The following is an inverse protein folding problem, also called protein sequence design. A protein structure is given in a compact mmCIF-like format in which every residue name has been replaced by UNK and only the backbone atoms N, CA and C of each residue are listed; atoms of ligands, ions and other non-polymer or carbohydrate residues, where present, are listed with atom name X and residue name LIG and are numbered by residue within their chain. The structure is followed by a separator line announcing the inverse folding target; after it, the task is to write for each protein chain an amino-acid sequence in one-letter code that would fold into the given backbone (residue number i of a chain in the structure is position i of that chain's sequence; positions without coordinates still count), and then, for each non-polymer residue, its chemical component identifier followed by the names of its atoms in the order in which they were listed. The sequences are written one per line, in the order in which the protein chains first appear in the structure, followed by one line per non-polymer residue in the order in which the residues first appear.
data_IF_792956765315
#
_entry.id   IF_792956765315
#
_cell.length_a   1.000
_cell.length_b   1.000
_cell.length_c   1.000
_cell.angle_alpha   90.00
_cell.angle_beta   90.00
_cell.angle_gamma   90.00
#
_symmetry.space_group_name_H-M   'P 1'
#
loop_
_entity.id
_entity.type
_entity.pdbx_description
1 polymer ?
#
# COMPACT_ATOMS: atom_id res chain seq x y z
N UNK A 1 8.00 10.14 -15.55
CA UNK A 1 6.98 9.85 -15.02
C UNK A 1 7.09 10.19 -13.78
N UNK A 2 6.14 11.34 -12.77
CA UNK A 2 6.88 11.50 -11.32
C UNK A 2 5.78 10.85 -10.53
N UNK A 3 5.34 10.00 -10.61
CA UNK A 3 4.88 8.88 -9.66
C UNK A 3 4.20 9.94 -8.13
N UNK A 4 3.70 10.79 -7.98
CA UNK A 4 3.63 11.81 -6.84
C UNK A 4 3.08 10.64 -5.98
N UNK A 5 3.37 9.94 -4.55
CA UNK A 5 2.93 9.42 -3.92
C UNK A 5 2.72 9.81 -2.63
N UNK A 6 1.30 11.01 -2.88
CA UNK A 6 1.00 12.07 -1.19
C UNK A 6 0.27 11.00 -0.81
N UNK A 7 0.95 10.34 0.27
CA UNK A 7 0.28 9.81 1.65
C UNK A 7 -0.36 10.79 2.38
N UNK A 8 -1.60 10.96 2.44
CA UNK A 8 -2.23 11.76 3.49
C UNK A 8 -2.20 11.01 4.82
N UNK A 9 -1.75 11.66 5.79
CA UNK A 9 -1.44 11.07 6.97
C UNK A 9 -2.89 11.37 7.60
N UNK A 10 -3.40 10.16 8.42
CA UNK A 10 -4.19 9.87 9.35
C UNK A 10 -4.24 10.88 10.22
N UNK A 11 -5.11 11.85 10.41
CA UNK A 11 -4.98 12.85 12.08
C UNK A 11 -4.30 11.71 12.85
N UNK A 12 -3.11 11.79 13.48
CA UNK A 12 -2.48 11.53 15.06
C UNK A 12 -2.72 10.58 15.21
N UNK A 13 -2.69 8.73 14.94
CA UNK A 13 -2.84 7.66 15.28
C UNK A 13 -1.63 7.64 16.48
N UNK A 14 -1.88 7.13 17.55
CA UNK A 14 -0.30 6.75 18.88
C UNK A 14 0.16 6.12 18.05
N UNK A 15 1.48 6.60 18.13
CA UNK A 15 2.80 5.63 17.71
C UNK A 15 2.83 4.07 17.02
N UNK A 16 2.83 3.91 15.81
CA UNK A 16 2.09 2.35 15.69
C UNK A 16 3.42 1.83 16.28
N UNK A 17 2.76 0.89 16.84
CA UNK A 17 3.51 -0.83 17.39
C UNK A 17 4.90 -0.37 16.48
N UNK A 18 6.12 -0.80 17.31
CA UNK A 18 7.48 -1.13 16.44
C UNK A 18 7.07 -2.44 15.90
N UNK A 19 7.28 -2.28 14.09
CA UNK A 19 6.79 -3.44 13.41
C UNK A 19 7.65 -4.48 13.73
N UNK A 20 7.42 -5.67 14.16
CA UNK A 20 8.43 -6.84 14.73
C UNK A 20 9.08 -6.87 13.15
N UNK A 21 10.50 -7.00 12.72
CA UNK A 21 10.93 -7.64 11.87
C UNK A 21 10.80 -9.16 11.70
N UNK A 22 10.18 -10.06 12.23
CA UNK A 22 9.73 -11.24 11.94
C UNK A 22 8.58 -11.32 11.04
N UNK A 23 7.59 -9.84 11.27
CA UNK A 23 6.21 -10.17 10.95
C UNK A 23 6.73 -8.85 9.32
N UNK A 24 7.48 -8.28 8.97
CA UNK A 24 8.13 -7.96 7.92
C UNK A 24 8.71 -9.21 7.10
N UNK A 25 9.52 -9.49 7.62
CA UNK A 25 10.27 -11.09 6.81
C UNK A 25 8.96 -11.91 6.44
N UNK A 26 8.19 -12.16 7.45
CA UNK A 26 7.00 -13.12 7.05
C UNK A 26 5.97 -12.16 5.53
N UNK A 27 5.51 -11.28 6.23
CA UNK A 27 4.82 -10.47 4.36
C UNK A 27 5.89 -10.78 3.32
N UNK A 28 7.07 -10.39 3.67
CA UNK A 28 7.74 -10.38 2.22
C UNK A 28 7.93 -11.30 1.68
N UNK A 29 8.40 -12.22 2.47
CA UNK A 29 8.72 -13.82 2.13
C UNK A 29 6.62 -14.49 1.34
N UNK A 30 5.98 -14.26 2.49
CA UNK A 30 4.97 -15.06 2.20
C UNK A 30 3.70 -14.53 1.13
N UNK A 31 3.80 -13.17 1.17
CA UNK A 31 2.73 -12.52 0.53
C UNK A 31 3.60 -12.15 -0.79
N UNK A 32 4.70 -11.36 -0.64
CA UNK A 32 5.43 -10.89 -1.57
C UNK A 32 6.50 -11.57 -2.72
N UNK A 33 6.75 -13.00 -1.98
CA UNK A 33 7.20 -13.52 -2.61
C UNK A 33 9.20 -13.34 -3.07
N UNK A 34 9.38 -12.17 -2.16
CA UNK A 34 10.83 -11.64 -1.85
C UNK A 34 11.48 -11.74 -0.35
N UNK A 35 12.95 -11.90 -1.00
CA UNK A 35 13.96 -12.27 0.25
C UNK A 35 14.60 -11.14 0.95
N UNK A 36 14.46 -10.23 0.57
CA UNK A 36 14.87 -9.17 0.80
C UNK A 36 14.46 -7.48 -0.01
N UNK A 37 14.31 -6.42 0.87
CA UNK A 37 14.32 -5.03 -0.18
C UNK A 37 15.40 -4.64 -0.74
N UNK A 38 15.05 -3.70 -1.33
CA UNK A 38 15.89 -2.88 -1.87
C UNK A 38 16.33 -2.00 -1.13
N UNK A 39 17.67 -0.78 -0.74
CA UNK A 39 18.05 -0.20 0.83
C UNK A 39 16.64 1.22 0.09
N UNK A 40 16.58 1.81 -0.80
CA UNK A 40 15.31 2.83 -0.78
C UNK A 40 14.29 2.22 -0.58
N UNK A 41 13.80 1.41 -0.68
CA UNK A 41 12.53 0.62 -0.32
C UNK A 41 12.40 0.53 0.84
N UNK A 42 13.22 -0.24 1.78
CA UNK A 42 13.47 -0.62 3.25
C UNK A 42 13.41 0.75 4.01
N UNK A 43 14.25 1.83 3.36
CA UNK A 43 13.83 3.36 3.98
C UNK A 43 12.84 3.76 4.07
N UNK A 44 11.77 3.49 3.30
CA UNK A 44 10.82 4.46 2.85
C UNK A 44 9.57 3.69 3.50
N UNK A 45 9.81 2.43 4.01
CA UNK A 45 8.63 0.97 4.65
C UNK A 45 9.25 1.57 6.24
N UNK A 46 10.26 1.42 6.66
CA UNK A 46 10.95 2.08 7.76
C UNK A 46 10.11 3.38 8.36
N UNK A 47 10.00 4.14 7.57
CA UNK A 47 9.79 5.35 7.85
C UNK A 47 8.23 5.34 7.93
N UNK A 48 7.57 4.74 6.84
CA UNK A 48 6.32 4.46 6.94
C UNK A 48 5.52 4.20 8.19
N UNK A 49 6.15 3.14 8.60
CA UNK A 49 5.99 1.93 9.76
C UNK A 49 6.23 3.19 11.15
N UNK A 50 6.93 3.78 11.14
CA UNK A 50 7.04 4.84 12.16
C UNK A 50 6.33 5.79 12.19
N UNK A 51 5.05 5.81 11.15
CA UNK A 51 4.29 6.81 11.50
C UNK A 51 4.86 8.59 10.81
N UNK A 52 5.99 8.44 10.02
CA UNK A 52 6.66 9.18 9.66
C UNK A 52 6.03 9.73 7.77
N UNK A 53 5.53 11.12 7.63
CA UNK A 53 5.64 11.59 6.42
C UNK A 53 6.54 11.19 5.61
N UNK A 54 6.45 10.38 4.29
CA UNK A 54 7.66 10.54 3.50
C UNK A 54 7.54 10.95 2.33
N UNK A 55 8.20 11.67 1.49
CA UNK A 55 8.60 11.79 0.36
C UNK A 55 9.21 11.01 -0.45
N UNK A 56 9.09 9.74 -1.56
CA UNK A 56 10.13 9.02 -2.11
C UNK A 56 10.14 9.17 -3.42
N UNK A 57 11.10 9.58 -3.81
CA UNK A 57 11.75 9.53 -5.79
C UNK A 57 12.61 8.47 -5.89
N UNK A 58 11.39 7.59 -6.64
CA UNK A 58 12.20 6.18 -6.94
C UNK A 58 12.09 6.53 -8.71
N UNK A 59 13.48 5.57 -8.95
CA UNK A 59 13.06 5.80 -10.81
C UNK A 59 12.24 4.34 -11.09
N UNK A 60 11.80 4.27 -11.85
CA UNK A 60 11.03 3.21 -12.77
C UNK A 60 11.41 2.17 -12.58
N UNK A 61 10.70 1.24 -12.21
CA UNK A 61 10.85 -0.25 -12.26
C UNK A 61 11.85 -0.51 -11.03
N UNK A 62 11.93 0.10 -9.94
CA UNK A 62 12.40 0.17 -8.58
C UNK A 62 11.46 -0.90 -7.60
N UNK A 63 10.10 -0.98 -8.10
CA UNK A 63 9.22 -1.12 -7.11
C UNK A 63 8.66 -0.67 -6.08
N UNK A 64 8.18 1.09 -6.65
CA UNK A 64 7.57 2.15 -5.84
C UNK A 64 6.59 1.11 -4.97
N UNK A 65 5.60 0.55 -5.54
CA UNK A 65 4.15 -0.21 -5.00
C UNK A 65 4.49 -0.97 -4.06
N UNK A 66 5.72 -1.37 -3.48
CA UNK A 66 5.87 -2.33 -2.75
C UNK A 66 5.73 -1.63 -1.52
N UNK A 67 6.47 -0.08 -1.50
CA UNK A 67 6.74 0.60 -0.59
C UNK A 67 5.18 0.95 0.14
N UNK A 68 4.53 1.14 -0.22
CA UNK A 68 2.73 1.25 0.61
C UNK A 68 2.22 -0.32 0.22
N UNK A 69 2.25 -1.16 -0.68
CA UNK A 69 1.24 -2.45 -0.27
C UNK A 69 2.02 -3.01 0.77
N UNK A 70 2.93 -3.35 1.47
CA UNK A 70 3.87 -3.81 2.32
C UNK A 70 3.50 -3.39 3.96
N UNK A 71 3.27 -1.74 3.69
CA UNK A 71 2.88 -1.09 4.93
C UNK A 71 1.69 -1.71 5.32
N UNK A 72 0.78 -1.50 4.09
CA UNK A 72 -0.54 -1.33 4.66
C UNK A 72 -0.88 -3.05 5.06
N UNK A 73 -0.70 -4.29 4.78
CA UNK A 73 -0.49 -5.34 5.69
C UNK A 73 -0.24 -5.89 6.99
N UNK A 74 0.68 -4.28 7.25
CA UNK A 74 1.46 -4.61 8.89
C UNK A 74 0.38 -3.40 9.34
N UNK A 75 0.39 -2.19 8.82
CA UNK A 75 -0.69 -1.11 9.75
C UNK A 75 -2.25 -1.57 10.35
N UNK A 76 -2.65 -1.31 11.48
CA UNK A 76 -3.91 -1.60 11.53
C UNK A 76 -4.47 -0.07 10.63
N UNK A 77 -6.28 -0.66 10.61
CA UNK A 77 -6.99 0.10 9.58
C UNK A 77 -6.84 0.26 8.54
N UNK A 78 -6.95 1.33 7.54
CA UNK A 78 -7.28 1.45 6.12
C UNK A 78 -6.11 2.28 6.13
N UNK A 79 -5.66 1.51 4.51
CA UNK A 79 -4.48 2.18 3.46
C UNK A 79 -4.91 2.63 2.38
N UNK A 80 -5.37 3.73 2.31
CA UNK A 80 -5.93 4.61 0.80
C UNK A 80 -4.87 5.17 -0.14
N UNK A 81 -4.68 4.63 -1.42
CA UNK A 81 -3.91 4.34 -2.24
C UNK A 81 -4.46 5.60 -3.23
N UNK A 82 -4.33 6.90 -3.72
CA UNK A 82 -4.52 7.94 -4.77
C UNK A 82 -3.38 7.41 -5.86
N UNK A 83 -4.65 7.70 -7.49
CA UNK A 83 -3.68 7.10 -8.27
C UNK A 83 -4.52 7.92 -9.38
N UNK A 84 -3.78 8.73 -10.74
CA UNK A 84 -4.97 9.37 -11.39
C UNK A 84 -5.04 8.69 -12.90
N UNK A 85 -4.62 7.00 -12.64
CA UNK A 85 -4.57 6.20 -13.70
C UNK A 85 -5.54 5.11 -13.19
N UNK A 86 -6.59 4.98 -13.96
CA UNK A 86 -7.82 4.24 -13.78
C UNK A 86 -7.45 2.67 -14.12
N UNK A 87 -6.18 2.36 -15.47
CA UNK A 87 -5.98 1.07 -15.62
C UNK A 87 -4.61 0.67 -14.61
N UNK A 88 -3.92 1.68 -14.08
CA UNK A 88 -3.08 1.28 -12.89
C UNK A 88 -3.54 0.86 -11.85
N UNK A 89 -4.84 1.40 -11.48
CA UNK A 89 -5.68 1.09 -10.14
C UNK A 89 -5.72 -0.57 -10.28
N UNK A 90 -6.28 -0.84 -11.40
CA UNK A 90 -6.97 -2.50 -11.61
C UNK A 90 -5.40 -3.28 -11.67
N UNK A 91 -4.37 -2.86 -12.23
CA UNK A 91 -3.05 -3.55 -12.19
C UNK A 91 -2.73 -4.00 -10.37
N UNK A 92 -2.86 -3.21 -10.38
CA UNK A 92 -2.63 -2.69 -8.57
C UNK A 92 -3.44 -3.83 -7.85
N UNK A 93 -4.26 -3.78 -7.54
CA UNK A 93 -5.52 -4.48 -7.44
C UNK A 93 -5.60 -5.95 -7.62
N UNK A 94 -5.42 -5.89 -9.11
CA UNK A 94 -5.51 -7.83 -9.62
C UNK A 94 -4.18 -8.14 -9.33
N UNK A 95 -3.05 -7.34 -9.30
CA UNK A 95 -1.67 -7.93 -8.59
C UNK A 95 -1.59 -8.22 -7.21
N UNK A 96 -2.06 -7.36 -6.46
CA UNK A 96 -2.48 -8.06 -4.74
C UNK A 96 -3.11 -9.89 -5.12
N UNK A 97 -4.25 -9.26 -5.49
CA UNK A 97 -5.48 -10.42 -5.42
C UNK A 97 -4.52 -11.77 -6.35
N UNK A 98 -3.98 -12.35 -7.37
CA UNK A 98 -2.96 -13.04 -7.76
C UNK A 98 -1.79 -13.51 -6.44
N UNK A 99 -1.78 -12.76 -5.50
CA UNK A 99 -0.90 -12.79 -4.09
C UNK A 99 -1.74 -13.28 -3.24
N UNK A 100 -2.80 -13.41 -3.41
CA UNK A 100 -3.88 -13.94 -2.39
C UNK A 100 -4.47 -12.79 -1.29
N UNK A 101 -3.68 -12.01 -1.75
CA UNK A 101 -4.67 -10.55 -1.00
C UNK A 101 -5.85 -10.15 -1.48
N UNK A 102 -6.74 -10.41 -0.46
CA UNK A 102 -8.26 -10.19 -1.12
C UNK A 102 -9.28 -9.09 -0.38
N UNK A 103 -7.94 -8.31 0.37
CA UNK A 103 -8.47 -7.24 1.25
C UNK A 103 -8.50 -5.96 0.87
N UNK A 104 -7.72 -5.76 -0.91
CA UNK A 104 -8.46 -5.04 -1.76
C UNK A 104 -8.96 -4.14 -2.85
N UNK A 105 -9.71 -3.21 -2.70
CA UNK A 105 -10.24 -2.80 -3.62
C UNK A 105 -10.00 -1.62 -4.43
N UNK A 106 -10.86 -0.81 -5.32
CA UNK A 106 -10.44 0.20 -5.84
C UNK A 106 -11.98 0.94 -6.00
N UNK A 107 -11.89 2.29 -5.59
CA UNK A 107 -13.21 2.88 -6.26
C UNK A 107 -12.32 4.30 -7.29
N UNK A 108 -13.27 4.48 -8.61
CA UNK A 108 -12.92 5.38 -9.59
C UNK A 108 -14.53 5.63 -10.06
N UNK A 109 -14.43 6.62 -11.69
CA UNK A 109 -15.21 6.91 -12.35
C UNK A 109 -16.01 5.81 -12.91
N UNK A 110 -15.14 4.80 -13.06
CA UNK A 110 -15.83 3.77 -14.37
C UNK A 110 -16.90 2.25 -13.72
N UNK A 111 -16.78 3.09 -12.41
CA UNK A 111 -17.98 2.14 -11.55
C UNK A 111 -19.36 2.71 -11.49
N UNK A 112 -20.77 1.97 -11.48
CA UNK A 112 -22.01 2.42 -11.26
C UNK A 112 -21.80 2.88 -9.65
N UNK A 113 -23.17 3.42 -9.16
CA UNK A 113 -22.87 4.24 -8.30
C UNK A 113 -23.02 2.72 -7.30
N UNK A 114 -24.42 1.96 -7.47
CA UNK A 114 -24.61 0.89 -6.67
C UNK A 114 -23.20 -0.12 -6.11
N UNK A 115 -22.12 -0.70 -7.20
CA UNK A 115 -21.02 -0.71 -7.03
C UNK A 115 -20.17 0.34 -6.02
N UNK A 116 -20.20 1.19 -5.87
CA UNK A 116 -19.33 2.30 -4.95
C UNK A 116 -20.24 2.25 -4.12
N UNK A 117 -21.16 1.99 -3.89
CA UNK A 117 -21.73 1.66 -2.72
C UNK A 117 -21.08 0.44 -1.81
N UNK A 118 -21.26 -0.59 -2.36
CA UNK A 118 -21.18 -1.82 -2.26
C UNK A 118 -19.75 -2.07 -1.67
N UNK A 119 -18.68 -1.65 -2.46
CA UNK A 119 -17.60 -1.90 -1.85
C UNK A 119 -17.20 -0.74 -0.91
N UNK A 120 -17.80 0.39 -0.36
CA UNK A 120 -17.59 1.72 0.62
C UNK A 120 -18.03 0.54 2.05
N UNK A 121 -19.54 0.09 1.95
CA UNK A 121 -19.79 -0.88 2.73
C UNK A 121 -18.90 -1.90 3.29
N UNK A 122 -17.96 -2.56 2.20
CA UNK A 122 -16.96 -3.42 2.62
C UNK A 122 -15.88 -3.22 3.39
N UNK A 123 -15.86 -1.67 3.29
CA UNK A 123 -14.33 -1.11 4.20
C UNK A 123 -14.83 -1.23 5.49
N UNK A 124 -16.06 -0.79 5.76
CA UNK A 124 -16.29 -0.57 7.27
C UNK A 124 -16.41 -2.33 8.13
#
# INVERSE_FOLDING_TARGET
MVANIEIVPQAMAPAAPAVDALMLEAVLKDLFGLEALRPKQQEVIENIMAGRHTLALLPTGYGKSLCYQIPSQLLPGITVVISPLIALMHDQVNGLIKRGITNATMLNSSLAPDQVEERVAAIR
#
